data_IF_292720468538
#
_entry.id   IF_292720468538
#
_cell.length_a   1.000
_cell.length_b   1.000
_cell.length_c   1.000
_cell.angle_alpha   90.00
_cell.angle_beta   90.00
_cell.angle_gamma   90.00
#
_symmetry.space_group_name_H-M   'P 1'
#
loop_
_entity.id
_entity.type
_entity.pdbx_description
1 polymer ?
#
# COMPACT_ATOMS: atom_id res chain seq x y z
N UNK A 1 8.42 16.04 -16.66
CA UNK A 1 7.66 14.71 -15.78
C UNK A 1 6.89 15.12 -15.70
N UNK A 2 5.47 14.73 -15.55
CA UNK A 2 3.98 14.74 -15.36
C UNK A 2 3.62 15.37 -14.10
N UNK A 3 3.17 16.22 -13.74
CA UNK A 3 2.48 16.53 -12.30
C UNK A 3 0.62 16.46 -12.28
N UNK A 4 0.10 15.61 -10.82
CA UNK A 4 -0.91 15.61 -10.66
C UNK A 4 -1.43 15.96 -9.09
N UNK A 5 -2.51 16.54 -9.04
CA UNK A 5 -3.18 16.49 -8.03
C UNK A 5 -3.61 15.22 -7.11
N UNK A 6 -3.08 15.27 -6.41
CA UNK A 6 -3.40 13.87 -5.86
C UNK A 6 -4.17 14.04 -3.80
N UNK A 7 -5.63 14.35 -3.95
CA UNK A 7 -5.97 14.78 -2.58
C UNK A 7 -5.34 16.02 -2.58
N UNK A 8 -4.75 16.07 -1.03
CA UNK A 8 -4.09 17.48 -0.50
C UNK A 8 -2.87 17.72 -0.86
N UNK A 9 -1.86 16.48 -1.69
CA UNK A 9 -0.63 16.34 -2.20
C UNK A 9 -0.96 16.95 -3.80
N UNK A 10 0.50 17.20 -4.09
CA UNK A 10 0.95 17.60 -5.68
C UNK A 10 2.01 16.38 -5.71
N UNK A 11 1.73 15.39 -7.07
CA UNK A 11 2.90 14.60 -7.35
C UNK A 11 3.46 14.29 -8.13
N UNK A 12 4.70 14.54 -8.92
CA UNK A 12 5.12 14.48 -10.27
C UNK A 12 5.96 12.93 -9.71
N UNK A 13 6.15 12.25 -11.21
CA UNK A 13 5.97 10.84 -11.77
C UNK A 13 6.82 11.26 -12.80
N UNK A 14 7.90 10.12 -13.45
CA UNK A 14 8.11 9.66 -14.72
C UNK A 14 7.88 8.89 -14.50
N UNK A 15 8.45 7.71 -16.42
CA UNK A 15 7.97 7.05 -17.42
C UNK A 15 7.91 6.00 -16.55
N UNK A 16 9.16 5.64 -15.67
CA UNK A 16 9.60 4.64 -15.04
C UNK A 16 8.91 3.97 -13.60
N UNK A 17 7.45 5.15 -13.42
CA UNK A 17 7.03 4.82 -12.38
C UNK A 17 5.25 5.10 -12.82
N UNK A 18 4.74 4.21 -12.25
CA UNK A 18 3.45 3.42 -12.49
C UNK A 18 2.68 5.08 -12.31
N UNK A 19 1.79 6.03 -13.18
CA UNK A 19 1.05 7.25 -13.08
C UNK A 19 0.21 6.81 -11.83
N UNK A 20 -0.15 8.12 -10.95
CA UNK A 20 -1.02 7.76 -9.94
C UNK A 20 -2.87 7.80 -10.33
N UNK A 21 -3.23 7.11 -9.59
CA UNK A 21 -4.46 6.40 -10.04
C UNK A 21 -5.50 7.76 -9.02
N UNK A 22 -6.33 8.31 -9.61
CA UNK A 22 -7.31 9.33 -8.41
C UNK A 22 -8.05 8.20 -7.38
N UNK A 23 -8.50 6.92 -8.42
CA UNK A 23 -9.25 6.22 -7.45
C UNK A 23 -8.41 5.37 -6.03
N UNK A 24 -7.52 5.44 -5.95
CA UNK A 24 -6.58 4.96 -5.20
C UNK A 24 -6.34 6.09 -3.81
N UNK A 25 -6.94 7.36 -3.94
CA UNK A 25 -6.98 8.15 -2.85
C UNK A 25 -7.98 7.65 -1.90
N UNK A 26 -8.90 6.92 -2.37
CA UNK A 26 -10.10 6.35 -1.11
C UNK A 26 -8.92 5.33 -0.05
N UNK A 27 -7.97 4.81 -0.15
CA UNK A 27 -7.14 3.52 0.37
C UNK A 27 -6.15 5.11 1.43
N UNK A 28 -5.85 6.11 1.09
CA UNK A 28 -5.71 7.48 1.85
C UNK A 28 -6.27 7.73 2.78
N UNK A 29 -7.71 8.01 2.31
CA UNK A 29 -8.76 8.51 3.03
C UNK A 29 -9.40 7.38 4.44
N UNK A 30 -9.09 5.86 3.90
CA UNK A 30 -9.69 5.51 4.75
C UNK A 30 -8.73 5.08 5.78
N UNK A 31 -6.67 4.90 5.37
CA UNK A 31 -5.90 4.91 6.63
C UNK A 31 -6.23 6.22 7.33
N UNK A 32 -6.52 7.50 6.77
CA UNK A 32 -6.31 8.67 7.74
C UNK A 32 -7.91 8.17 8.88
N UNK A 33 -8.49 7.85 8.54
CA UNK A 33 -9.79 7.08 9.23
C UNK A 33 -9.14 6.28 10.74
N UNK A 34 -8.32 5.51 10.50
CA UNK A 34 -7.69 4.71 11.67
C UNK A 34 -7.10 5.49 12.81
N UNK A 35 -6.40 4.83 13.95
CA UNK A 35 -5.96 5.54 15.13
C UNK A 35 -4.71 5.82 14.82
N UNK A 36 -4.59 7.31 14.95
CA UNK A 36 -2.94 8.01 14.65
C UNK A 36 -2.25 7.13 15.13
N UNK A 37 -0.63 7.01 14.12
CA UNK A 37 0.33 6.49 14.61
C UNK A 37 1.35 6.34 13.32
N UNK A 38 2.38 5.82 13.65
CA UNK A 38 3.50 5.35 12.41
C UNK A 38 2.87 4.85 11.35
N UNK A 39 3.01 5.29 10.25
CA UNK A 39 2.95 4.17 9.26
C UNK A 39 3.89 4.22 8.09
N UNK A 40 3.48 2.79 7.87
CA UNK A 40 3.88 1.89 6.51
C UNK A 40 3.10 2.24 5.08
N UNK A 41 4.35 2.58 4.24
CA UNK A 41 3.78 1.94 2.51
C UNK A 41 4.23 1.24 2.26
N UNK A 42 4.14 0.38 1.80
CA UNK A 42 4.64 -1.04 0.68
C UNK A 42 4.07 -1.11 -0.80
N UNK A 43 5.51 -0.91 -1.52
CA UNK A 43 5.26 -0.24 -2.72
C UNK A 43 4.75 0.69 -3.17
N UNK A 44 5.82 2.04 -2.54
CA UNK A 44 5.19 3.05 -2.77
C UNK A 44 5.40 4.33 -3.88
N UNK A 45 5.72 3.26 -5.18
CA UNK A 45 5.88 3.99 -6.13
C UNK A 45 5.83 5.42 -5.93
N UNK A 46 5.34 6.79 -6.30
CA UNK A 46 5.52 8.01 -6.62
C UNK A 46 5.25 8.12 -5.30
N UNK A 47 4.97 7.60 -3.98
CA UNK A 47 4.37 8.16 -3.18
C UNK A 47 2.89 8.93 -2.96
N UNK A 48 2.26 8.95 -3.34
CA UNK A 48 1.12 9.56 -3.71
C UNK A 48 0.05 9.05 -2.65
N UNK A 49 -0.05 7.78 -2.48
CA UNK A 49 -1.11 7.26 -1.12
C UNK A 49 -0.67 7.46 0.18
N UNK A 50 0.72 6.97 0.50
CA UNK A 50 0.73 7.42 2.16
C UNK A 50 1.31 8.51 2.06
N UNK A 51 1.78 9.72 1.20
CA UNK A 51 1.91 11.20 1.67
C UNK A 51 0.35 11.45 1.47
N UNK A 52 -0.19 11.32 0.77
CA UNK A 52 -1.42 11.87 1.09
C UNK A 52 -2.36 11.26 2.38
N UNK A 53 -2.22 10.40 3.04
CA UNK A 53 -2.76 9.77 4.18
C UNK A 53 -1.74 10.38 5.46
N UNK A 54 -0.38 10.99 5.00
CA UNK A 54 0.47 11.35 6.03
C UNK A 54 0.16 12.63 6.18
N UNK A 55 -0.39 13.65 4.88
CA UNK A 55 -1.19 15.25 4.87
C UNK A 55 -1.95 14.91 5.68
N UNK A 56 -2.84 13.87 5.57
CA UNK A 56 -4.33 14.16 6.31
C UNK A 56 -4.05 13.67 7.77
N UNK A 57 -3.09 13.14 8.29
CA UNK A 57 -3.20 12.42 9.55
C UNK A 57 -1.84 13.45 10.83
N UNK A 58 -0.69 13.92 10.07
CA UNK A 58 0.41 14.45 10.48
C UNK A 58 1.38 13.55 11.38
N UNK A 59 0.81 11.94 10.78
CA UNK A 59 1.53 10.95 11.62
C UNK A 59 3.18 10.80 10.64
N UNK A 60 3.90 10.10 10.74
CA UNK A 60 5.47 9.90 10.66
C UNK A 60 4.77 8.99 9.40
N UNK A 61 5.54 8.72 8.30
CA UNK A 61 5.79 7.76 7.14
C UNK A 61 7.18 7.38 6.52
N UNK A 62 6.87 5.54 7.03
CA UNK A 62 8.46 5.00 5.98
C UNK A 62 7.46 4.70 5.02
N UNK A 63 8.56 5.12 4.17
CA UNK A 63 7.64 4.78 2.79
C UNK A 63 9.04 3.45 2.05
N UNK A 64 8.63 2.19 1.51
CA UNK A 64 9.61 1.25 0.49
C UNK A 64 8.84 0.98 -0.49
N UNK A 65 9.80 1.05 -1.47
CA UNK A 65 9.85 0.23 -3.29
C UNK A 65 10.90 -0.16 -3.13
N UNK A 66 11.61 -1.14 -4.24
CA UNK A 66 11.90 -1.87 -4.65
C UNK A 66 12.66 -0.87 -5.85
N UNK A 67 12.05 -0.30 -6.54
CA UNK A 67 12.60 0.77 -7.63
C UNK A 67 13.34 1.99 -7.35
N UNK A 68 14.81 1.97 -7.72
CA UNK A 68 15.24 3.00 -7.35
C UNK A 68 14.54 4.63 -7.61
N UNK A 69 13.83 4.31 -9.05
CA UNK A 69 13.13 5.21 -9.44
C UNK A 69 12.26 5.68 -8.48
N UNK A 70 11.42 5.07 -8.13
CA UNK A 70 9.86 5.26 -7.42
C UNK A 70 10.80 5.81 -6.15
N UNK A 71 11.41 5.16 -5.37
CA UNK A 71 11.79 5.67 -4.26
C UNK A 71 12.36 7.30 -4.23
N UNK A 72 13.48 7.39 -5.48
CA UNK A 72 13.58 8.97 -5.53
C UNK A 72 12.06 9.81 -6.08
N UNK A 73 11.23 9.45 -7.11
CA UNK A 73 10.36 10.26 -6.92
C UNK A 73 9.55 10.60 -5.44
N UNK A 74 9.38 9.54 -4.65
CA UNK A 74 8.49 9.49 -3.38
C UNK A 74 9.19 10.26 -2.39
N UNK A 75 10.41 10.43 -2.15
CA UNK A 75 11.26 11.45 -1.65
C UNK A 75 11.04 12.73 -1.74
N UNK A 76 11.36 12.57 -3.48
CA UNK A 76 11.13 14.12 -4.17
C UNK A 76 9.69 14.88 -3.98
N UNK A 77 8.52 14.32 -3.54
CA UNK A 77 7.20 14.65 -3.63
C UNK A 77 7.23 14.85 -2.22
N UNK A 78 7.57 13.90 -1.25
CA UNK A 78 7.68 14.31 0.32
C UNK A 78 8.36 15.44 0.43
N UNK A 79 9.33 15.79 -0.09
CA UNK A 79 9.78 17.45 0.17
C UNK A 79 9.19 18.14 -0.71
N UNK A 80 8.73 18.43 -1.28
CA UNK A 80 7.68 19.20 -2.57
C UNK A 80 6.72 18.92 -1.58
N UNK A 81 5.61 18.24 -0.89
CA UNK A 81 4.69 18.32 -0.21
C UNK A 81 4.70 18.89 1.01
N UNK A 82 6.30 19.51 1.72
CA UNK A 82 7.15 19.89 3.02
C UNK A 82 6.63 18.79 4.17
N UNK A 83 6.68 17.24 3.17
CA UNK A 83 6.62 16.19 4.61
C UNK A 83 7.76 15.63 4.84
N UNK A 84 8.95 16.26 4.23
CA UNK A 84 10.15 15.84 4.36
C UNK A 84 10.74 15.42 5.20
N UNK A 85 10.49 16.04 6.63
CA UNK A 85 10.84 15.92 8.22
C UNK A 85 10.29 14.92 8.60
N UNK A 86 9.23 14.06 8.01
CA UNK A 86 8.11 13.11 9.04
C UNK A 86 7.93 12.05 8.14
N UNK A 87 9.15 11.90 6.71
CA UNK A 87 8.62 11.03 5.76
C UNK A 87 10.11 10.45 6.04
N UNK A 88 10.11 8.93 5.97
CA UNK A 88 11.40 8.18 5.49
C UNK A 88 11.08 7.08 4.26
N UNK A 89 12.19 7.45 3.65
CA UNK A 89 12.52 6.99 2.29
C UNK A 89 13.03 5.37 2.45
N UNK A 90 12.65 4.20 1.76
CA UNK A 90 13.97 3.37 1.82
C UNK A 90 13.65 2.50 0.51
N UNK A 91 14.64 1.87 0.31
CA UNK A 91 14.73 1.15 -1.42
C UNK A 91 15.15 -0.27 -1.17
N UNK A 92 14.21 -0.99 -1.67
CA UNK A 92 14.53 -2.22 -1.63
C UNK A 92 13.63 -3.08 -1.25
N UNK A 93 13.53 -4.92 -0.63
CA UNK A 93 12.69 -5.40 -0.71
C UNK A 93 12.38 -5.14 1.01
N UNK A 94 10.53 -4.59 1.10
CA UNK A 94 10.29 -4.24 2.49
C UNK A 94 11.05 -5.67 3.65
N UNK A 95 10.88 -6.71 3.13
CA UNK A 95 11.57 -8.23 4.38
C UNK A 95 12.44 -7.33 4.88
N UNK A 96 13.80 -7.12 3.66
CA UNK A 96 15.07 -7.05 4.24
C UNK A 96 15.37 -5.07 4.17
N UNK A 97 14.56 -4.17 4.29
CA UNK A 97 15.38 -2.90 4.66
C UNK A 97 13.94 -2.74 6.08
N UNK A 98 13.38 -3.33 6.31
CA UNK A 98 12.34 -2.73 7.99
C UNK A 98 13.53 -3.64 8.79
N UNK A 99 13.60 -3.35 9.74
CA UNK A 99 14.16 -3.91 11.22
C UNK A 99 13.06 -4.66 12.06
N UNK A 100 13.27 -5.87 12.32
CA UNK A 100 12.36 -6.90 12.83
C UNK A 100 11.61 -6.15 13.79
N UNK A 101 12.35 -5.11 14.88
CA UNK A 101 11.36 -4.71 16.05
C UNK A 101 10.76 -3.39 15.15
N UNK A 102 10.02 -2.79 14.30
CA UNK A 102 9.76 -1.46 13.73
C UNK A 102 8.54 -2.32 13.88
N UNK A 103 7.04 -1.67 14.28
CA UNK A 103 5.52 -1.59 14.16
C UNK A 103 5.10 -0.60 13.95
N UNK A 104 4.31 -0.65 13.46
CA UNK A 104 3.20 0.48 12.30
C UNK A 104 1.91 0.23 13.00
N UNK A 105 1.28 1.37 13.37
CA UNK A 105 -0.34 1.38 13.37
C UNK A 105 -1.12 1.65 12.29
N UNK A 106 -0.21 1.58 10.98
CA UNK A 106 -1.35 2.15 10.16
C UNK A 106 -0.10 1.61 8.68
N UNK A 107 -1.03 0.67 8.42
CA UNK A 107 -0.07 -0.32 6.90
C UNK A 107 -0.89 -0.28 5.66
N UNK A 108 -0.41 0.57 4.87
CA UNK A 108 -1.15 0.89 3.60
C UNK A 108 -0.27 -0.28 2.66
N UNK A 109 -0.79 -0.65 1.54
CA UNK A 109 -0.25 -1.63 0.99
C UNK A 109 -1.50 -1.69 -0.67
N UNK A 110 -0.35 -1.40 -1.40
CA UNK A 110 -1.38 -1.36 -2.98
C UNK A 110 -0.33 -2.07 -3.77
N UNK A 111 -0.16 -3.49 -3.90
CA UNK A 111 1.34 -4.56 -4.42
C UNK A 111 0.68 -4.35 -5.84
N UNK A 112 1.18 -4.84 -6.91
CA UNK A 112 1.12 -4.78 -8.48
C UNK A 112 0.05 -6.22 -8.22
N UNK A 113 -0.94 -6.45 -8.46
CA UNK A 113 -2.23 -7.32 -8.58
C UNK A 113 -2.54 -8.11 -10.03
N UNK A 114 -1.83 -7.79 -11.08
CA UNK A 114 -2.49 -8.36 -12.32
C UNK A 114 -1.93 -9.43 -12.88
N UNK A 115 -2.37 -10.52 -13.43
CA UNK A 115 -1.89 -11.73 -13.47
C UNK A 115 -0.68 -11.39 -14.51
N UNK A 116 0.24 -12.48 -14.82
CA UNK A 116 1.34 -11.79 -15.47
C UNK A 116 0.82 -12.51 -17.54
N UNK A 117 -0.06 -13.06 -17.37
CA UNK A 117 -0.52 -13.43 -18.77
C UNK A 117 -1.78 -12.05 -19.23
N UNK A 118 -2.02 -11.40 -18.19
CA UNK A 118 -2.84 -9.71 -18.65
C UNK A 118 -2.48 -8.41 -18.58
N UNK A 119 -0.98 -8.36 -18.38
CA UNK A 119 -0.14 -7.45 -18.21
C UNK A 119 0.13 -6.47 -19.77
N UNK A 120 0.12 -7.28 -20.83
CA UNK A 120 -0.47 -6.93 -22.15
C UNK A 120 -1.28 -6.06 -22.45
N UNK A 121 -2.64 -6.05 -21.51
CA UNK A 121 -3.72 -5.38 -21.40
C UNK A 121 -3.39 -4.04 -20.98
N UNK A 122 -2.38 -3.74 -20.44
CA UNK A 122 -1.95 -2.05 -20.02
C UNK A 122 -0.47 -1.82 -20.29
N UNK A 123 -0.42 -1.85 -21.30
CA UNK A 123 0.82 -1.56 -22.63
C UNK A 123 1.62 -0.07 -22.17
N UNK A 124 0.78 1.30 -21.66
CA UNK A 124 0.92 2.16 -21.24
C UNK A 124 2.07 2.08 -19.63
N UNK A 125 1.63 0.93 -18.88
CA UNK A 125 1.79 0.94 -17.31
C UNK A 125 3.30 0.04 -17.82
N UNK A 126 4.03 0.50 -16.65
CA UNK A 126 5.22 -0.43 -16.59
C UNK A 126 4.88 -1.69 -16.12
N UNK A 127 5.22 -2.82 -16.54
CA UNK A 127 5.42 -4.33 -16.22
C UNK A 127 5.39 -4.84 -14.70
N UNK A 128 6.61 -4.04 -13.79
CA UNK A 128 7.17 -4.53 -12.22
C UNK A 128 6.16 -3.33 -11.98
N UNK A 129 5.20 -2.26 -12.07
CA UNK A 129 4.55 -2.02 -11.17
C UNK A 129 3.16 -2.77 -11.38
N UNK A 130 2.60 -3.66 -12.33
CA UNK A 130 1.23 -3.81 -11.72
C UNK A 130 1.45 -5.54 -12.30
N UNK A 131 2.32 -6.38 -12.42
CA UNK A 131 2.84 -8.00 -12.72
C UNK A 131 2.73 -8.32 -11.36
N UNK A 132 2.24 -9.28 -10.64
CA UNK A 132 1.23 -9.67 -9.76
C UNK A 132 1.82 -11.26 -9.66
N UNK A 133 2.46 -11.56 -10.64
CA UNK A 133 2.56 -13.02 -10.55
C UNK A 133 1.87 -13.88 -11.29
N UNK A 134 1.42 -15.47 -11.33
CA UNK A 134 0.80 -16.09 -12.09
C UNK A 134 -0.66 -15.84 -11.77
N UNK A 135 -0.70 -16.06 -10.75
CA UNK A 135 -2.52 -15.62 -10.78
C UNK A 135 -2.47 -14.07 -9.96
N UNK A 136 -1.63 -13.34 -9.81
CA UNK A 136 -1.79 -11.78 -9.84
C UNK A 136 -1.71 -11.97 -8.11
N UNK A 137 -1.49 -13.27 -7.51
CA UNK A 137 -1.53 -12.97 -5.79
C UNK A 137 0.24 -13.05 -5.18
N UNK A 138 1.27 -13.11 -6.13
CA UNK A 138 2.41 -13.79 -5.21
C UNK A 138 3.02 -11.64 -4.17
N UNK A 139 2.85 -11.29 -4.71
CA UNK A 139 3.23 -10.08 -4.48
C UNK A 139 1.88 -9.31 -3.11
N UNK A 140 0.72 -9.46 -3.39
CA UNK A 140 0.02 -9.45 -2.26
C UNK A 140 0.08 -10.22 -0.97
N UNK A 141 0.43 -11.50 -0.98
CA UNK A 141 0.98 -12.44 -0.31
C UNK A 141 2.23 -12.12 0.30
N UNK A 142 3.07 -11.85 -0.47
CA UNK A 142 4.34 -11.43 0.01
C UNK A 142 4.07 -10.12 1.04
N UNK A 143 3.42 -8.98 0.35
CA UNK A 143 3.50 -7.86 1.17
C UNK A 143 2.47 -8.12 2.61
N UNK A 144 1.30 -8.98 2.97
CA UNK A 144 0.66 -9.10 3.55
C UNK A 144 1.61 -9.86 4.60
N UNK A 145 2.74 -10.89 4.40
CA UNK A 145 3.75 -11.68 5.41
C UNK A 145 4.31 -10.60 6.16
N UNK A 146 4.80 -9.32 5.18
CA UNK A 146 5.86 -8.51 6.16
C UNK A 146 4.67 -8.04 6.76
N UNK A 147 3.49 -7.26 6.48
CA UNK A 147 2.83 -6.32 7.21
C UNK A 147 2.27 -7.66 8.26
N UNK A 148 2.08 -8.42 8.27
CA UNK A 148 1.96 -9.20 9.80
C UNK A 148 2.90 -8.81 10.77
N UNK A 149 4.09 -9.27 10.25
CA UNK A 149 5.24 -9.18 10.63
C UNK A 149 5.64 -7.25 11.52
N UNK A 150 5.40 -6.55 10.97
CA UNK A 150 5.41 -4.98 10.98
C UNK A 150 4.03 -4.41 11.62
N UNK A 151 2.79 -4.93 12.03
CA UNK A 151 1.91 -4.33 12.40
C UNK A 151 2.14 -4.23 13.65
N UNK A 152 1.45 -3.36 14.08
CA UNK A 152 1.22 -3.23 15.55
C UNK A 152 0.01 -3.53 16.19
N UNK A 153 -0.03 -3.95 17.74
CA UNK A 153 -1.19 -4.79 18.43
C UNK A 153 -1.94 -3.07 17.89
N UNK A 154 -3.58 -4.16 17.93
CA UNK A 154 -4.70 -2.79 17.55
C UNK A 154 -4.34 -1.79 16.25
N UNK A 155 -3.36 -2.07 15.20
CA UNK A 155 -3.32 -1.11 14.08
C UNK A 155 -4.06 -2.10 13.12
N UNK A 156 -4.08 -1.44 11.93
CA UNK A 156 -4.94 -1.74 10.74
C UNK A 156 -3.76 -1.83 9.01
N UNK A 157 -3.83 -2.52 8.52
CA UNK A 157 -3.61 -2.73 7.05
C UNK A 157 -4.73 -2.42 6.17
N UNK A 158 -4.71 -1.28 5.53
CA UNK A 158 -5.22 -1.09 4.05
C UNK A 158 -4.66 -1.47 2.75
N UNK A 159 -5.52 -2.73 2.45
CA UNK A 159 -5.15 -3.18 1.22
C UNK A 159 -5.77 -3.14 0.11
N UNK A 160 -5.50 -2.96 -0.98
CA UNK A 160 -6.13 -2.81 -2.31
C UNK A 160 -5.74 -4.18 -2.88
N UNK A 161 -6.70 -4.45 -4.35
CA UNK A 161 -6.50 -5.72 -4.92
C UNK A 161 -7.30 -5.65 -6.09
N UNK A 162 -7.36 -6.15 -6.92
CA UNK A 162 -8.02 -6.49 -8.12
C UNK A 162 -9.27 -6.40 -8.40
N UNK A 163 -9.87 -6.34 -7.44
CA UNK A 163 -11.37 -6.58 -7.22
C UNK A 163 -12.28 -7.42 -6.53
N UNK A 164 -13.62 -7.71 -5.98
CA UNK A 164 -14.31 -8.69 -5.12
C UNK A 164 -13.36 -9.85 -4.97
N UNK A 165 -13.82 -10.76 -6.58
CA UNK A 165 -13.19 -11.65 -6.96
C UNK A 165 -11.91 -12.16 -6.26
N UNK A 166 -10.36 -11.43 -6.33
CA UNK A 166 -9.31 -11.21 -5.37
C UNK A 166 -9.16 -11.39 -4.62
N UNK A 167 -9.90 -10.58 -3.12
CA UNK A 167 -10.64 -10.38 -2.02
C UNK A 167 -10.84 -12.03 -1.38
N UNK A 168 -12.07 -12.63 -2.30
CA UNK A 168 -11.97 -13.62 -1.86
C UNK A 168 -10.96 -14.62 -1.83
N UNK A 169 -10.12 -14.73 -3.08
CA UNK A 169 -8.95 -15.91 -2.66
C UNK A 169 -7.98 -14.97 -1.79
N UNK A 170 -7.84 -14.21 -1.54
CA UNK A 170 -6.44 -13.43 -0.18
C UNK A 170 -7.23 -14.20 1.19
N UNK A 171 -8.80 -13.69 1.72
CA UNK A 171 -9.34 -14.22 2.57
C UNK A 171 -9.35 -15.87 2.60
N UNK A 172 -9.56 -16.83 1.36
CA UNK A 172 -9.43 -18.03 2.08
C UNK A 172 -7.83 -18.70 2.36
N UNK A 173 -6.46 -18.01 1.21
CA UNK A 173 -5.19 -18.43 1.40
C UNK A 173 -4.89 -17.87 3.00
N UNK A 174 -5.74 -16.60 3.72
CA UNK A 174 -5.83 -15.70 5.37
C UNK A 174 -5.69 -16.99 5.84
N UNK A 175 -7.01 -17.82 5.64
CA UNK A 175 -7.98 -18.99 6.56
C UNK A 175 -7.18 -20.32 6.11
N UNK A 176 -5.98 -20.23 5.43
CA UNK A 176 -5.19 -21.76 5.05
C UNK A 176 -3.93 -21.58 6.33
N UNK A 177 -3.27 -23.14 6.14
CA UNK A 177 -2.15 -23.51 6.84
C UNK A 177 -0.56 -21.71 6.45
N UNK A 178 -1.08 -21.93 5.29
CA UNK A 178 0.62 -20.97 4.68
C UNK A 178 0.22 -19.32 4.47
N UNK A 179 -0.80 -18.65 4.86
CA UNK A 179 -1.34 -17.50 5.80
C UNK A 179 -0.73 -16.76 7.12
N UNK A 180 -0.28 -15.53 6.92
CA UNK A 180 -0.28 -14.71 8.14
C UNK A 180 -1.19 -15.08 9.33
N UNK A 181 -1.40 -14.42 10.27
CA UNK A 181 -2.40 -14.47 11.35
C UNK A 181 -3.07 -13.27 11.11
N UNK A 182 -3.59 -12.81 9.96
CA UNK A 182 -4.52 -11.93 9.97
C UNK A 182 -5.69 -12.57 9.61
N UNK A 183 -6.62 -10.95 9.46
CA UNK A 183 -8.18 -11.20 9.41
C UNK A 183 -8.88 -9.80 8.68
N UNK A 184 -9.71 -10.77 7.79
CA UNK A 184 -9.97 -9.50 6.87
C UNK A 184 -11.22 -8.71 7.81
N UNK A 185 -11.20 -7.25 7.97
CA UNK A 185 -12.48 -6.58 9.35
C UNK A 185 -13.60 -5.76 8.38
N UNK A 186 -13.30 -5.45 7.33
CA UNK A 186 -14.60 -4.37 6.26
C UNK A 186 -13.66 -5.02 4.98
N UNK A 187 -14.74 -4.55 3.96
CA UNK A 187 -14.28 -4.28 2.60
C UNK A 187 -14.82 -3.19 1.99
N UNK A 188 -14.03 -2.83 1.13
CA UNK A 188 -15.31 -1.22 0.47
C UNK A 188 -14.78 -1.33 -1.20
N UNK A 189 -15.96 -2.42 -1.90
CA UNK A 189 -15.72 -2.24 -3.25
C UNK A 189 -15.87 -1.11 -3.79
N UNK A 190 -14.85 -0.80 -4.64
CA UNK A 190 -14.70 0.23 -5.29
C UNK A 190 -15.19 0.56 -7.32
N UNK A 191 -15.14 -0.87 -8.07
CA UNK A 191 -15.50 -1.25 -8.70
C UNK A 191 -15.70 -2.58 -8.88
N UNK A 192 -15.86 -3.12 -9.97
CA UNK A 192 -15.43 -4.86 -10.71
C UNK A 192 -14.31 -5.06 -10.28
N UNK A 193 -13.89 -4.25 -10.89
CA UNK A 193 -11.87 -3.91 -11.19
C UNK A 193 -11.02 -3.67 -9.97
N UNK A 194 -11.10 -3.34 -8.94
CA UNK A 194 -10.82 -2.88 -7.54
C UNK A 194 -11.43 -3.15 -6.24
N UNK A 195 -11.11 -3.61 -5.35
CA UNK A 195 -11.75 -3.57 -4.36
C UNK A 195 -10.36 -3.55 -2.35
N UNK A 196 -11.10 -2.53 -1.61
CA UNK A 196 -9.83 -2.34 -0.55
C UNK A 196 -10.54 -3.21 0.64
N UNK A 197 -9.76 -3.53 0.99
CA UNK A 197 -9.86 -3.85 2.43
C UNK A 197 -9.01 -3.79 3.58
N UNK A 198 -9.59 -3.56 4.88
CA UNK A 198 -8.87 -3.29 6.20
C UNK A 198 -8.86 -4.49 7.40
N UNK A 199 -7.45 -5.27 7.41
CA UNK A 199 -6.90 -6.69 7.95
C UNK A 199 -6.23 -5.64 9.42
N UNK A 200 -6.33 -7.11 10.02
CA UNK A 200 -6.00 -6.42 11.54
C UNK A 200 -5.78 -8.03 11.76
N UNK A 201 -4.43 -8.53 12.94
CA UNK A 201 -4.63 -9.89 13.83
C UNK A 201 -5.31 -10.20 14.23
N UNK A 202 -6.01 -11.43 14.20
CA UNK A 202 -6.81 -12.32 14.10
C UNK A 202 -7.74 -12.18 15.53
N UNK A 203 -6.44 -11.99 16.71
CA UNK A 203 -6.78 -11.68 17.53
C UNK A 203 -6.93 -10.45 18.12
N UNK A 204 -7.42 -9.40 17.69
CA UNK A 204 -7.77 -8.24 17.98
C UNK A 204 -8.65 -7.64 17.40
N UNK A 205 -9.49 -6.61 17.66
CA UNK A 205 -10.81 -5.52 17.59
C UNK A 205 -10.29 -4.95 16.14
N UNK A 206 -11.48 -4.91 15.49
CA UNK A 206 -11.06 -3.83 14.26
C UNK A 206 -11.29 -1.94 14.72
N UNK A 207 -9.58 -1.89 14.68
CA UNK A 207 -9.65 -0.29 14.75
C UNK A 207 -10.84 0.53 14.93
N UNK A 208 -10.71 0.81 15.81
CA UNK A 208 -12.07 2.22 16.00
C UNK A 208 -11.74 3.66 15.79
N UNK A 209 -12.26 4.34 14.60
CA UNK A 209 -12.03 6.06 14.64
C UNK A 209 -12.26 6.36 15.75
N UNK A 210 -11.43 7.52 16.18
CA UNK A 210 -11.49 8.08 17.51
C UNK A 210 -12.83 9.22 17.32
#
# INVERSE_FOLDING_TARGET
MPTTTFGPVQVTYEDAVLEPRPWTLAQSVWAAELPPGPMLELGCGAGQIGLAAAALTGCPLVQVDRSEAASRAAAANASAAGLGGSVTQRTGDPADVLAADERFAIIIADPPYIPSEEVDRFPDDPTHAIDGGGDGADLVHHFLRVAADHLAPGGGIVLQVGGPEQLDEVETWLRGTDGPDLVVRERRELAADRALALLTHAGDEAPTAP
#
